data_IF_005889343133
#
_entry.id   IF_005889343133
#
_cell.length_a   1.000
_cell.length_b   1.000
_cell.length_c   1.000
_cell.angle_alpha   90.00
_cell.angle_beta   90.00
_cell.angle_gamma   90.00
#
_symmetry.space_group_name_H-M   'P 1'
#
loop_
_entity.id
_entity.type
_entity.pdbx_description
1 polymer ?
#
# COMPACT_ATOMS: atom_id res chain seq x y z
N UNK A 1 17.23 36.16 -1.08
CA UNK A 1 16.34 36.47 0.23
C UNK A 1 16.64 35.57 1.20
N UNK A 2 17.29 35.60 2.60
CA UNK A 2 17.37 34.87 3.19
C UNK A 2 16.23 34.10 3.51
N UNK A 3 16.03 32.35 4.01
CA UNK A 3 15.00 31.71 3.59
C UNK A 3 14.69 31.85 5.26
N UNK A 4 14.02 32.41 6.06
CA UNK A 4 12.83 32.34 7.15
C UNK A 4 12.22 31.75 7.30
N UNK A 5 12.16 30.90 8.70
CA UNK A 5 11.17 29.90 8.90
C UNK A 5 9.77 30.19 8.91
N UNK A 6 9.60 31.72 9.05
CA UNK A 6 8.12 32.07 8.40
C UNK A 6 7.42 31.78 7.32
N UNK A 7 8.89 31.71 6.35
CA UNK A 7 8.68 32.03 5.05
C UNK A 7 7.76 30.43 4.32
N UNK A 8 8.50 29.42 5.29
CA UNK A 8 8.38 28.41 4.92
C UNK A 8 7.32 27.59 5.19
N UNK A 9 6.56 28.16 6.82
CA UNK A 9 5.41 27.67 7.18
C UNK A 9 4.33 28.23 6.52
N UNK A 10 4.70 29.88 5.57
CA UNK A 10 3.89 30.52 4.93
C UNK A 10 3.37 29.55 3.95
N UNK A 11 4.47 29.09 3.14
CA UNK A 11 4.30 28.31 2.11
C UNK A 11 3.71 26.76 2.06
N UNK A 12 3.93 26.10 3.39
CA UNK A 12 3.30 24.43 3.55
C UNK A 12 1.91 25.15 3.54
N UNK A 13 1.36 26.30 4.57
CA UNK A 13 -0.03 26.40 4.84
C UNK A 13 -0.71 26.75 3.18
N UNK A 14 0.02 27.23 2.76
CA UNK A 14 -1.11 27.41 0.99
C UNK A 14 -0.90 26.64 0.37
N UNK A 15 -0.10 25.09 0.75
CA UNK A 15 -0.32 24.04 0.06
C UNK A 15 -1.68 23.36 0.05
N UNK A 16 -2.18 23.06 -1.16
CA UNK A 16 -3.71 23.07 -1.63
C UNK A 16 -3.62 21.47 -2.18
N UNK A 17 -4.30 20.74 -2.25
CA UNK A 17 -4.73 19.34 -3.50
C UNK A 17 -4.50 19.58 -4.76
N UNK A 18 -4.65 20.66 -5.72
CA UNK A 18 -4.15 20.85 -6.99
C UNK A 18 -2.57 20.45 -7.44
N UNK A 19 -2.13 20.09 -7.99
CA UNK A 19 -1.28 18.99 -8.53
C UNK A 19 0.21 20.56 -8.86
N UNK A 20 -0.62 22.04 -9.79
CA UNK A 20 0.56 23.17 -9.92
C UNK A 20 0.72 23.77 -8.21
N UNK A 21 -0.08 23.50 -7.27
CA UNK A 21 0.19 23.74 -5.95
C UNK A 21 1.51 22.96 -5.13
N UNK A 22 1.45 22.02 -5.34
CA UNK A 22 2.78 20.92 -4.98
C UNK A 22 3.35 20.35 -5.79
N UNK A 23 3.65 21.20 -7.58
CA UNK A 23 4.26 21.18 -7.67
C UNK A 23 5.16 22.47 -8.04
N UNK A 24 4.53 23.15 -7.65
CA UNK A 24 5.26 24.61 -7.78
C UNK A 24 5.88 24.73 -6.36
N UNK A 25 5.33 24.47 -4.90
CA UNK A 25 5.96 24.60 -3.42
C UNK A 25 7.64 23.05 -3.76
N UNK A 26 7.23 22.31 -4.22
CA UNK A 26 8.21 21.25 -4.88
C UNK A 26 9.02 22.38 -5.14
N UNK A 27 9.33 22.81 -6.64
CA UNK A 27 10.30 23.32 -6.99
C UNK A 27 11.07 24.22 -5.91
N UNK A 28 10.07 25.13 -5.35
CA UNK A 28 10.41 26.30 -4.29
C UNK A 28 11.09 25.43 -3.32
N UNK A 29 11.00 24.25 -2.71
CA UNK A 29 12.19 23.59 -1.81
C UNK A 29 13.20 23.05 -2.45
N UNK A 30 13.12 22.31 -3.75
CA UNK A 30 14.22 22.10 -4.48
C UNK A 30 15.06 23.44 -5.12
N UNK A 31 14.42 24.61 -5.07
CA UNK A 31 15.60 25.82 -4.97
C UNK A 31 16.60 26.11 -3.99
N UNK A 32 15.66 25.92 -2.75
CA UNK A 32 16.12 26.37 -1.93
C UNK A 32 16.73 25.09 -0.88
N UNK A 33 17.36 24.13 -1.79
CA UNK A 33 18.06 23.11 -1.00
C UNK A 33 19.05 22.86 -0.24
N UNK A 34 19.86 24.13 -0.17
CA UNK A 34 20.84 24.86 0.47
C UNK A 34 20.71 24.33 2.18
N UNK A 35 19.30 24.96 2.38
CA UNK A 35 18.57 24.56 3.60
C UNK A 35 17.79 23.50 4.19
N UNK A 36 18.03 22.58 3.72
CA UNK A 36 17.41 21.38 3.61
C UNK A 36 16.87 21.16 5.10
N UNK A 37 17.69 20.79 6.11
CA UNK A 37 17.44 20.27 7.21
C UNK A 37 16.27 21.48 7.97
N UNK A 38 16.41 22.44 7.93
CA UNK A 38 15.49 23.36 8.45
C UNK A 38 14.36 23.51 7.68
N UNK A 39 14.26 23.49 6.11
CA UNK A 39 12.84 23.06 5.36
C UNK A 39 12.42 21.54 6.02
N UNK A 40 12.81 20.58 6.12
CA UNK A 40 12.16 19.22 6.74
C UNK A 40 12.15 19.46 7.90
N UNK A 41 12.85 19.91 8.88
CA UNK A 41 12.43 20.00 10.60
C UNK A 41 10.98 21.16 10.39
N UNK A 42 10.63 22.18 9.62
CA UNK A 42 9.11 22.76 9.86
C UNK A 42 8.47 22.07 8.93
N UNK A 43 8.50 20.81 8.39
CA UNK A 43 7.81 20.02 7.54
C UNK A 43 7.79 19.44 9.06
N UNK A 44 8.19 18.44 9.38
CA UNK A 44 8.50 17.36 10.62
C UNK A 44 7.00 17.80 11.26
N UNK A 45 7.26 19.20 12.13
CA UNK A 45 6.07 20.09 13.09
C UNK A 45 4.53 20.05 12.13
N UNK A 46 4.69 20.65 10.98
CA UNK A 46 3.86 20.83 10.28
C UNK A 46 2.51 19.55 10.39
N UNK A 47 3.95 18.46 10.04
CA UNK A 47 3.19 17.13 9.69
C UNK A 47 2.44 16.53 10.84
N UNK A 48 2.94 17.09 12.14
CA UNK A 48 2.60 16.26 13.22
C UNK A 48 1.44 17.18 13.37
N UNK A 49 1.95 18.48 13.73
CA UNK A 49 0.17 19.44 13.98
C UNK A 49 -1.24 19.44 12.55
N UNK A 50 -0.58 19.32 11.32
CA UNK A 50 -1.47 19.11 10.48
C UNK A 50 -2.55 18.27 10.66
N UNK A 51 -4.29 18.10 10.36
CA UNK A 51 -5.29 17.50 10.24
C UNK A 51 -5.04 16.94 9.36
N UNK A 52 -5.80 15.37 9.03
CA UNK A 52 -5.78 14.32 8.36
C UNK A 52 -5.48 14.65 6.87
N UNK A 53 -6.36 15.20 6.58
CA UNK A 53 -6.31 15.58 4.99
C UNK A 53 -4.97 15.84 4.71
N UNK A 54 -4.62 17.43 5.22
CA UNK A 54 -3.80 18.29 4.87
C UNK A 54 -1.95 17.58 5.46
N UNK A 55 -2.54 16.47 6.29
CA UNK A 55 -1.21 15.58 6.57
C UNK A 55 -0.56 14.74 5.06
N UNK A 56 -1.98 14.17 4.48
CA UNK A 56 -1.92 13.48 3.36
C UNK A 56 -1.30 14.90 2.14
N UNK A 57 -1.58 15.95 2.05
CA UNK A 57 -1.18 16.93 1.55
C UNK A 57 0.73 17.00 1.49
N UNK A 58 0.85 17.16 2.87
CA UNK A 58 2.43 17.70 3.05
C UNK A 58 3.28 15.86 3.02
N UNK A 59 2.81 14.70 2.44
CA UNK A 59 3.41 13.56 2.05
C UNK A 59 3.71 13.76 0.47
N UNK A 60 2.07 14.56 0.04
CA UNK A 60 2.77 13.98 -1.51
C UNK A 60 3.50 15.22 -1.56
N UNK A 61 3.82 16.19 -1.27
CA UNK A 61 4.56 17.03 -1.17
C UNK A 61 6.05 16.88 -1.25
N UNK A 62 6.51 16.21 0.01
CA UNK A 62 7.43 15.39 0.23
C UNK A 62 8.30 14.07 -0.90
N UNK A 63 6.90 13.56 -1.35
CA UNK A 63 7.18 12.94 -2.33
C UNK A 63 7.64 13.35 -3.80
N UNK A 64 7.20 14.23 -4.10
CA UNK A 64 7.41 15.10 -4.95
C UNK A 64 8.59 15.98 -5.29
N UNK A 65 9.08 16.24 -4.02
CA UNK A 65 10.48 16.84 -3.96
C UNK A 65 11.60 16.11 -3.33
N UNK A 66 11.32 14.23 -3.20
CA UNK A 66 12.37 13.30 -3.16
C UNK A 66 12.07 12.62 -4.07
N UNK A 67 11.28 12.92 -5.31
CA UNK A 67 11.52 11.88 -6.95
C UNK A 67 11.89 13.48 -7.59
N UNK A 68 12.06 14.38 -7.40
CA UNK A 68 12.02 15.39 -8.72
C UNK A 68 14.28 15.57 -7.99
N UNK A 69 14.38 15.24 -6.63
CA UNK A 69 15.62 15.45 -6.39
C UNK A 69 16.55 14.56 -6.77
N UNK A 70 15.53 13.04 -6.90
CA UNK A 70 16.79 12.32 -7.89
C UNK A 70 17.07 12.34 -9.10
N UNK A 71 16.28 13.02 -9.54
CA UNK A 71 16.11 13.27 -11.55
C UNK A 71 17.10 14.07 -11.30
N UNK A 72 17.27 14.96 -10.62
CA UNK A 72 17.71 15.99 -10.57
C UNK A 72 19.39 16.13 -9.74
N UNK A 73 19.59 14.52 -9.65
CA UNK A 73 20.67 14.58 -8.94
C UNK A 73 21.00 14.92 -7.40
N UNK A 74 20.22 15.42 -7.08
CA UNK A 74 20.35 16.34 -5.97
C UNK A 74 20.07 15.54 -4.34
N UNK A 75 21.21 15.39 -3.92
CA UNK A 75 20.61 14.17 -2.48
C UNK A 75 21.00 14.98 -1.27
N UNK A 76 21.19 16.39 -1.09
CA UNK A 76 21.27 17.52 -0.01
C UNK A 76 19.86 16.95 0.20
N UNK A 77 18.40 16.79 -0.14
CA UNK A 77 17.02 16.80 0.49
C UNK A 77 16.44 15.45 0.84
N UNK A 78 17.44 14.22 -0.14
CA UNK A 78 16.90 13.08 0.47
C UNK A 78 17.25 12.33 1.80
N UNK A 79 18.93 12.86 1.73
CA UNK A 79 19.72 13.05 3.06
C UNK A 79 19.26 13.17 4.31
N UNK A 80 18.56 14.43 4.03
CA UNK A 80 17.95 15.05 5.42
C UNK A 80 16.62 14.95 5.31
N UNK A 81 15.42 14.08 4.62
CA UNK A 81 14.41 13.21 5.55
C UNK A 81 14.87 12.18 5.20
N UNK A 82 15.83 11.51 4.96
CA UNK A 82 16.02 9.51 5.55
C UNK A 82 16.17 9.53 6.69
N UNK A 83 16.58 10.64 8.11
CA UNK A 83 16.42 9.42 9.13
C UNK A 83 15.08 10.06 9.95
N UNK A 84 14.24 10.88 9.05
CA UNK A 84 13.20 11.13 10.06
C UNK A 84 11.38 10.43 9.25
N UNK A 85 12.15 9.97 8.51
CA UNK A 85 10.75 9.37 7.16
C UNK A 85 10.17 8.32 8.08
N UNK A 86 10.87 7.52 8.73
CA UNK A 86 10.68 6.01 9.15
C UNK A 86 9.14 6.30 10.06
N UNK A 87 9.72 7.26 11.62
CA UNK A 87 9.23 7.84 12.44
C UNK A 87 7.71 8.81 11.96
N UNK A 88 8.39 9.60 11.03
CA UNK A 88 7.06 10.72 10.83
C UNK A 88 6.07 10.19 10.18
N UNK A 89 6.58 9.64 9.28
CA UNK A 89 5.33 9.09 7.80
C UNK A 89 4.57 7.78 8.96
N UNK A 90 5.25 6.80 9.73
CA UNK A 90 4.73 6.35 10.29
C UNK A 90 3.52 6.72 11.47
N UNK A 91 4.11 7.54 12.02
CA UNK A 91 2.74 8.63 13.15
C UNK A 91 1.89 9.42 12.71
N UNK A 92 2.13 10.08 10.89
CA UNK A 92 0.88 10.06 10.27
C UNK A 92 0.25 9.29 9.92
N UNK A 93 0.75 7.99 9.44
CA UNK A 93 -0.18 6.89 9.16
C UNK A 93 -1.13 6.44 9.98
N UNK A 94 -0.94 6.26 11.11
CA UNK A 94 -2.00 5.99 12.38
C UNK A 94 -2.40 6.63 12.90
N UNK A 95 -2.29 8.23 12.68
CA UNK A 95 -3.47 8.95 12.67
C UNK A 95 -4.81 9.44 11.88
N UNK A 96 -4.72 8.84 10.87
CA UNK A 96 -5.46 9.19 9.64
C UNK A 96 -6.52 7.94 9.71
N UNK A 97 -7.35 8.27 8.98
CA UNK A 97 -8.57 7.70 8.72
C UNK A 97 -8.22 6.33 7.50
N UNK A 98 -8.62 5.12 7.36
CA UNK A 98 -8.30 3.98 6.14
C UNK A 98 -8.04 4.46 5.26
N UNK A 99 -8.87 5.55 4.52
CA UNK A 99 -8.79 5.84 3.30
C UNK A 99 -7.67 6.60 2.88
N UNK A 100 -7.04 7.27 3.49
CA UNK A 100 -5.88 8.03 3.81
C UNK A 100 -4.57 7.07 3.86
N UNK A 101 -4.81 6.10 4.69
CA UNK A 101 -3.76 5.05 4.82
C UNK A 101 -3.51 4.77 3.29
N UNK A 102 -4.89 4.24 2.57
CA UNK A 102 -4.40 3.29 1.24
C UNK A 102 -3.48 4.54 0.27
N UNK A 103 -4.00 5.68 0.50
CA UNK A 103 -2.97 6.88 -0.43
C UNK A 103 -1.76 6.22 0.31
N UNK A 104 -1.34 6.82 1.55
CA UNK A 104 -0.21 6.62 2.00
C UNK A 104 0.77 5.15 1.63
N UNK A 105 -0.18 4.13 1.56
CA UNK A 105 0.83 3.07 1.01
C UNK A 105 1.09 3.17 -0.46
N UNK A 106 0.12 4.04 -1.14
CA UNK A 106 0.42 3.94 -2.88
C UNK A 106 2.02 4.79 -2.80
N UNK A 107 1.86 5.88 -2.02
CA UNK A 107 3.31 6.58 -1.61
C UNK A 107 4.41 5.98 -1.50
N UNK A 108 4.36 4.99 -0.28
CA UNK A 108 5.60 4.34 0.14
C UNK A 108 5.68 3.01 -1.16
N UNK A 109 4.33 2.96 -1.65
CA UNK A 109 5.09 1.69 -2.75
C UNK A 109 5.53 2.57 -3.82
N UNK A 110 5.24 3.72 -4.41
CA UNK A 110 6.27 4.50 -5.41
C UNK A 110 7.77 4.50 -5.15
N UNK A 111 7.99 4.78 -4.13
CA UNK A 111 9.45 5.19 -2.59
C UNK A 111 10.13 3.44 -3.28
N UNK A 112 9.11 2.62 -2.95
CA UNK A 112 9.89 0.97 -3.48
C UNK A 112 10.25 0.95 -4.59
N UNK A 113 9.10 1.05 -5.62
CA UNK A 113 9.56 0.87 -7.23
C UNK A 113 11.18 2.12 -7.59
N UNK A 114 11.01 2.83 -7.06
CA UNK A 114 11.90 3.77 -7.58
C UNK A 114 13.25 3.98 -6.50
N UNK A 115 13.14 2.83 -5.69
CA UNK A 115 14.49 3.17 -5.28
C UNK A 115 15.20 4.29 -4.69
N UNK A 116 13.88 5.35 -4.00
CA UNK A 116 14.33 6.51 -3.22
C UNK A 116 14.73 6.48 -1.92
N UNK A 117 14.54 5.38 -0.84
CA UNK A 117 15.64 5.28 0.05
C UNK A 117 16.37 3.69 0.00
N UNK A 118 17.01 3.88 1.22
CA UNK A 118 17.38 2.45 1.40
C UNK A 118 16.66 1.24 1.67
N UNK A 119 16.79 0.06 1.38
CA UNK A 119 15.95 -1.27 1.47
C UNK A 119 15.56 -1.22 3.00
N UNK A 120 16.59 -0.77 3.66
CA UNK A 120 16.30 -1.22 5.43
C UNK A 120 15.05 -0.18 6.19
N UNK A 121 15.21 1.55 5.19
CA UNK A 121 14.43 2.35 5.74
C UNK A 121 12.72 2.26 5.09
N UNK A 122 13.04 1.46 3.71
CA UNK A 122 11.57 0.82 3.01
C UNK A 122 11.12 -0.51 4.18
N UNK A 123 11.96 -1.00 4.58
CA UNK A 123 11.23 -2.25 5.42
C UNK A 123 11.31 -2.04 6.78
N UNK A 124 12.03 -0.98 7.17
CA UNK A 124 11.37 -0.14 8.63
C UNK A 124 10.25 0.24 8.86
N UNK A 125 10.22 1.28 7.55
CA UNK A 125 8.78 1.41 7.18
C UNK A 125 7.31 1.23 7.03
N UNK A 126 7.55 -0.37 6.72
CA UNK A 126 6.61 -1.32 6.09
C UNK A 126 5.96 -1.98 7.41
N UNK A 127 7.14 -2.48 8.46
CA UNK A 127 6.85 -2.86 9.37
C UNK A 127 6.08 -1.94 10.15
N UNK A 128 6.29 -0.86 10.91
CA UNK A 128 5.72 0.52 11.34
C UNK A 128 3.95 0.59 10.86
N UNK A 129 3.89 0.32 9.25
CA UNK A 129 2.77 0.26 8.77
C UNK A 129 1.70 -1.01 9.76
N UNK A 130 2.61 -2.01 9.40
CA UNK A 130 1.89 -3.17 10.05
C UNK A 130 1.67 -3.00 11.55
N UNK A 131 2.53 -2.62 12.17
CA UNK A 131 2.04 -2.24 13.49
C UNK A 131 0.98 -1.23 14.21
N UNK A 132 0.67 -0.26 12.97
CA UNK A 132 0.18 0.86 13.16
C UNK A 132 -1.39 0.32 12.76
N UNK A 133 -1.59 -0.86 11.85
CA UNK A 133 -2.68 -0.97 11.19
C UNK A 133 -3.05 -2.21 12.28
N UNK A 134 -1.97 -3.05 12.80
CA UNK A 134 -2.40 -3.95 14.62
C UNK A 134 -2.89 -2.93 15.66
N UNK A 135 -2.40 -1.83 15.76
CA UNK A 135 -2.57 -1.19 16.83
C UNK A 135 -4.16 -0.74 16.56
N UNK A 136 -4.64 -0.32 15.35
CA UNK A 136 -5.65 0.20 15.47
C UNK A 136 -6.95 -0.67 15.37
N UNK A 137 -6.86 -2.10 14.97
CA UNK A 137 -7.91 -3.04 15.55
C UNK A 137 -7.72 -3.14 16.89
N UNK A 138 -7.34 -2.48 17.76
CA UNK A 138 -7.30 -3.04 19.05
C UNK A 138 -6.56 -3.62 19.33
N UNK A 139 -5.86 -4.03 20.74
CA UNK A 139 -5.22 -4.32 21.18
C UNK A 139 -6.22 -5.91 21.85
N UNK A 140 -6.15 -6.92 21.40
CA UNK A 140 -6.42 -7.89 22.20
C UNK A 140 -5.11 -7.95 23.40
N UNK A 141 -5.94 -8.65 24.62
CA UNK A 141 -5.00 -9.03 25.12
C UNK A 141 -4.58 -10.17 24.74
N UNK A 142 -3.32 -10.70 24.81
CA UNK A 142 -2.78 -11.95 24.32
C UNK A 142 -3.43 -13.00 24.02
N UNK A 143 -4.68 -13.30 24.29
CA UNK A 143 -5.18 -14.09 24.70
C UNK A 143 -6.66 -13.84 23.05
N UNK A 144 -6.83 -12.72 22.72
CA UNK A 144 -7.88 -12.84 21.69
C UNK A 144 -7.54 -12.27 20.34
N UNK A 145 -6.08 -12.07 19.76
CA UNK A 145 -6.04 -12.06 18.67
C UNK A 145 -6.77 -12.91 17.71
N UNK A 146 -7.38 -12.09 16.53
CA UNK A 146 -8.25 -12.79 15.61
C UNK A 146 -7.35 -14.44 14.51
N UNK A 147 -7.88 -15.38 14.78
CA UNK A 147 -6.80 -16.16 14.42
C UNK A 147 -6.62 -15.82 12.68
N UNK A 148 -7.33 -15.19 11.75
CA UNK A 148 -6.81 -14.81 10.48
C UNK A 148 -6.09 -13.93 10.47
N UNK A 149 -5.21 -13.08 11.46
CA UNK A 149 -4.61 -12.05 11.07
C UNK A 149 -3.13 -12.72 11.73
N UNK A 150 -3.07 -13.87 12.24
CA UNK A 150 -1.89 -14.70 12.43
C UNK A 150 -1.67 -15.82 10.89
N UNK A 151 -3.09 -16.46 10.71
CA UNK A 151 -2.89 -16.50 9.18
C UNK A 151 -2.81 -16.00 8.03
N UNK A 152 -2.62 -14.51 7.81
CA UNK A 152 -2.28 -13.97 6.81
C UNK A 152 -1.29 -14.20 6.47
N UNK A 153 -0.25 -13.33 8.24
CA UNK A 153 1.36 -13.47 8.37
C UNK A 153 1.85 -14.84 7.81
N UNK A 154 1.54 -15.67 8.40
CA UNK A 154 1.54 -17.20 7.99
C UNK A 154 1.72 -17.12 6.50
N UNK A 155 0.85 -17.06 5.72
CA UNK A 155 0.79 -16.99 4.03
C UNK A 155 1.51 -16.32 3.64
N UNK A 156 1.66 -15.25 3.78
CA UNK A 156 2.90 -14.04 3.44
C UNK A 156 4.21 -14.51 3.94
N UNK A 157 4.62 -15.04 5.19
CA UNK A 157 5.97 -15.73 5.06
C UNK A 157 6.21 -17.20 4.22
N UNK A 158 5.42 -18.10 4.32
CA UNK A 158 5.46 -19.10 2.86
C UNK A 158 5.32 -18.90 1.81
N UNK A 159 4.34 -17.65 1.22
CA UNK A 159 5.01 -17.48 -0.25
C UNK A 159 6.57 -17.12 -0.58
N UNK A 160 7.18 -15.69 0.92
CA UNK A 160 8.25 -15.25 1.19
C UNK A 160 9.19 -16.51 0.69
N UNK A 161 9.16 -17.31 1.47
CA UNK A 161 10.00 -18.59 1.43
C UNK A 161 9.82 -19.53 0.46
N UNK A 162 8.77 -19.59 -0.22
CA UNK A 162 8.62 -19.74 -1.57
C UNK A 162 9.55 -19.46 -2.82
N UNK A 163 9.43 -17.99 -3.03
CA UNK A 163 10.22 -17.15 -3.71
C UNK A 163 12.05 -17.54 -3.35
N UNK A 164 12.14 -17.49 -2.48
CA UNK A 164 13.47 -17.56 -2.14
C UNK A 164 14.43 -19.21 -2.29
N UNK A 165 13.19 -20.00 -2.48
CA UNK A 165 13.32 -21.56 -2.52
C UNK A 165 13.66 -21.45 -3.99
N UNK A 166 12.70 -21.11 -4.73
CA UNK A 166 12.51 -20.74 -6.02
C UNK A 166 13.85 -19.96 -6.75
N UNK A 167 14.66 -19.11 -6.31
CA UNK A 167 15.46 -18.45 -6.77
C UNK A 167 16.63 -19.04 -6.68
N UNK A 168 17.12 -19.79 -4.77
CA UNK A 168 18.21 -20.64 -4.63
C UNK A 168 18.05 -22.18 -5.67
N UNK A 169 17.15 -22.40 -5.86
CA UNK A 169 17.26 -23.71 -6.67
C UNK A 169 17.50 -22.95 -8.17
N UNK A 170 17.36 -22.36 -8.55
CA UNK A 170 17.68 -21.87 -10.14
C UNK A 170 19.08 -21.26 -9.80
N UNK A 171 19.58 -20.95 -8.96
CA UNK A 171 21.10 -20.38 -9.17
C UNK A 171 21.98 -22.04 -8.96
N UNK A 172 21.73 -23.08 -8.25
CA UNK A 172 22.06 -24.02 -7.78
C UNK A 172 22.20 -24.61 -9.37
N UNK A 173 20.90 -24.58 -10.09
CA UNK A 173 20.76 -25.67 -11.38
C UNK A 173 21.68 -24.59 -12.74
N UNK A 174 21.93 -23.53 -12.48
CA UNK A 174 22.81 -22.48 -13.04
C UNK A 174 24.49 -23.19 -12.95
N UNK A 175 24.81 -23.02 -11.84
CA UNK A 175 26.53 -23.73 -11.09
C UNK A 175 26.31 -24.63 -11.31
N UNK A 176 25.11 -26.39 -11.30
CA UNK A 176 25.77 -27.34 -11.59
C UNK A 176 25.76 -27.42 -12.60
N UNK A 177 25.31 -26.94 -13.76
CA UNK A 177 25.17 -27.12 -15.28
C UNK A 177 26.72 -26.73 -15.51
N UNK A 178 26.72 -25.72 -15.25
CA UNK A 178 28.24 -24.91 -15.44
C UNK A 178 29.81 -25.55 -15.01
N UNK A 179 29.17 -26.38 -13.74
CA UNK A 179 30.35 -27.49 -13.31
C UNK A 179 30.66 -29.00 -14.12
N UNK A 180 29.42 -29.35 -14.67
CA UNK A 180 29.12 -30.13 -15.36
C UNK A 180 30.24 -30.11 -17.24
N UNK A 181 29.70 -28.76 -17.78
CA UNK A 181 30.16 -28.57 -18.73
C UNK A 181 31.28 -27.98 -19.23
N UNK A 182 32.12 -27.47 -17.86
CA UNK A 182 33.02 -27.05 -17.38
C UNK A 182 34.23 -27.37 -16.66
N UNK A 183 34.71 -29.10 -16.72
CA UNK A 183 35.65 -29.74 -16.15
C UNK A 183 36.96 -28.63 -16.79
N UNK A 184 37.55 -28.09 -16.09
CA UNK A 184 39.07 -27.34 -16.35
C UNK A 184 40.08 -28.25 -15.82
N UNK A 185 40.93 -28.18 -16.90
CA UNK A 185 42.26 -29.17 -16.11
C UNK A 185 43.19 -28.28 -15.01
N UNK A 186 42.60 -27.07 -14.84
CA UNK A 186 43.24 -26.51 -13.57
C UNK A 186 42.77 -26.96 -12.47
N UNK A 187 43.51 -27.58 -11.62
CA UNK A 187 42.73 -28.03 -10.23
C UNK A 187 42.14 -26.83 -9.51
N UNK A 188 42.88 -25.81 -9.14
CA UNK A 188 42.70 -24.74 -8.39
C UNK A 188 41.31 -24.12 -8.56
N UNK A 189 40.92 -23.62 -9.91
CA UNK A 189 39.57 -23.37 -10.32
C UNK A 189 38.59 -24.05 -10.21
N UNK A 190 38.84 -25.23 -10.29
CA UNK A 190 37.86 -26.58 -9.68
C UNK A 190 37.32 -26.49 -8.73
N UNK A 191 38.31 -26.39 -7.74
CA UNK A 191 38.11 -26.61 -6.25
C UNK A 191 37.20 -25.20 -6.12
N UNK A 192 37.67 -24.13 -6.37
CA UNK A 192 36.79 -22.59 -6.56
C UNK A 192 35.21 -23.08 -6.64
N UNK A 193 35.12 -23.55 -7.54
CA UNK A 193 33.89 -23.83 -8.20
C UNK A 193 32.89 -24.45 -7.37
N UNK A 194 34.04 -25.97 -6.94
CA UNK A 194 32.92 -27.03 -6.04
C UNK A 194 32.89 -26.25 -5.15
N UNK A 195 33.69 -25.43 -4.42
CA UNK A 195 33.19 -24.56 -3.22
C UNK A 195 32.25 -23.54 -3.43
N UNK A 196 32.30 -22.67 -4.49
CA UNK A 196 31.05 -21.92 -4.79
C UNK A 196 29.70 -22.67 -5.06
N UNK A 197 29.41 -24.34 -5.61
CA UNK A 197 28.39 -25.01 -5.40
C UNK A 197 27.80 -25.77 -4.58
N UNK A 198 28.50 -25.89 -3.45
CA UNK A 198 28.63 -26.61 -2.22
C UNK A 198 27.90 -25.28 -1.82
N UNK A 199 28.62 -24.03 -1.22
CA UNK A 199 27.57 -22.98 -0.60
C UNK A 199 26.17 -22.66 -1.24
N UNK A 200 26.19 -22.48 -2.57
CA UNK A 200 24.65 -22.37 -3.35
C UNK A 200 23.78 -23.54 -2.90
N UNK A 201 24.26 -24.91 -2.84
CA UNK A 201 23.51 -26.14 -2.36
C UNK A 201 23.13 -26.14 -1.23
N UNK A 202 24.02 -25.60 0.11
CA UNK A 202 23.50 -25.12 1.28
C UNK A 202 22.72 -24.03 1.41
N UNK A 203 23.30 -23.41 0.99
CA UNK A 203 21.71 -21.98 0.74
C UNK A 203 20.54 -22.44 0.21
N UNK A 204 20.49 -23.20 -0.79
CA UNK A 204 19.13 -23.92 -1.36
C UNK A 204 18.47 -24.93 -0.39
N UNK A 205 19.00 -25.32 -0.01
CA UNK A 205 18.65 -26.51 1.29
C UNK A 205 18.12 -25.62 2.06
N UNK A 206 18.69 -24.77 2.93
CA UNK A 206 18.14 -23.68 4.05
C UNK A 206 16.89 -23.46 3.85
N UNK A 207 16.23 -22.70 2.55
CA UNK A 207 15.72 -22.07 1.70
C UNK A 207 14.69 -22.81 1.88
N UNK A 208 14.66 -24.48 1.58
CA UNK A 208 13.59 -24.64 0.73
C UNK A 208 13.29 -25.61 2.42
N UNK A 209 14.07 -25.74 3.13
CA UNK A 209 13.76 -26.04 4.51
C UNK A 209 12.78 -25.03 5.17
N UNK A 210 13.34 -23.95 5.19
CA UNK A 210 12.25 -22.69 5.78
C UNK A 210 10.89 -22.81 5.04
N UNK A 211 10.98 -22.95 3.85
CA UNK A 211 9.91 -22.88 2.61
C UNK A 211 8.78 -24.67 3.50
N UNK A 212 9.44 -25.32 3.76
CA UNK A 212 8.87 -26.65 3.92
C UNK A 212 8.10 -26.34 5.23
N UNK A 213 8.81 -25.52 6.18
CA UNK A 213 8.33 -25.46 7.90
C UNK A 213 7.46 -24.48 7.99
N UNK A 214 7.13 -23.12 7.46
CA UNK A 214 6.51 -22.15 6.79
C UNK A 214 4.88 -22.47 6.55
N UNK A 215 5.17 -23.92 5.45
CA UNK A 215 3.97 -24.11 5.18
C UNK A 215 2.99 -25.36 6.02
N UNK A 216 3.70 -25.98 6.67
CA UNK A 216 3.55 -26.68 7.63
C UNK A 216 3.15 -25.82 8.75
N UNK A 217 3.61 -25.11 8.69
CA UNK A 217 2.83 -24.05 10.66
C UNK A 217 1.12 -23.13 9.81
N UNK A 218 1.39 -22.74 8.18
CA UNK A 218 0.65 -22.52 7.65
C UNK A 218 -1.05 -23.43 7.40
N UNK A 219 -0.49 -24.84 7.15
CA UNK A 219 -1.37 -25.67 6.91
C UNK A 219 -2.06 -26.27 8.55
N UNK A 220 -1.28 -26.21 9.52
CA UNK A 220 -1.51 -26.67 10.90
C UNK A 220 -2.87 -25.70 12.01
N UNK A 221 -2.03 -24.11 11.25
CA UNK A 221 -3.13 -22.94 11.49
C UNK A 221 -4.53 -23.27 10.79
N UNK A 222 -4.45 -23.26 9.55
CA UNK A 222 -5.49 -24.01 8.68
C UNK A 222 -6.67 -25.11 9.03
N UNK A 223 -5.73 -25.94 9.39
CA UNK A 223 -6.57 -27.24 10.12
C UNK A 223 -7.45 -26.87 11.58
N UNK A 224 -6.70 -25.94 12.28
CA UNK A 224 -7.28 -25.69 13.78
C UNK A 224 -8.08 -24.55 13.69
N UNK A 225 -8.32 -23.40 12.47
CA UNK A 225 -9.71 -23.03 12.32
C UNK A 225 -10.62 -23.77 11.72
N UNK A 226 -10.53 -24.38 11.03
CA UNK A 226 -11.26 -25.43 9.72
C UNK A 226 -12.13 -26.03 11.14
N UNK A 227 -11.86 -26.37 11.91
CA UNK A 227 -11.99 -27.37 13.26
C UNK A 227 -12.80 -27.04 14.32
N UNK A 228 -12.40 -25.68 14.73
CA UNK A 228 -12.69 -24.12 15.38
C UNK A 228 -14.55 -24.19 14.94
N UNK A 229 -14.31 -23.56 13.79
CA UNK A 229 -15.54 -23.84 12.51
C UNK A 229 -16.58 -24.88 12.54
N UNK A 230 -15.97 -26.11 12.79
CA UNK A 230 -16.91 -27.19 12.40
C UNK A 230 -17.63 -27.33 13.98
N UNK A 231 -17.02 -26.78 15.01
CA UNK A 231 -17.42 -27.16 16.20
C UNK A 231 -18.33 -25.92 16.28
N UNK A 232 -18.35 -24.73 15.89
CA UNK A 232 -19.23 -24.01 15.99
C UNK A 232 -20.76 -23.96 15.62
N UNK A 233 -20.85 -24.68 13.79
CA UNK A 233 -21.57 -25.49 13.19
C UNK A 233 -22.57 -26.11 14.12
N UNK A 234 -21.22 -27.19 14.87
CA UNK A 234 -22.08 -28.06 15.22
C UNK A 234 -23.38 -27.80 16.96
N UNK A 235 -22.86 -26.65 17.43
CA UNK A 235 -22.64 -25.94 18.57
C UNK A 235 -24.46 -25.59 17.88
N UNK A 236 -24.20 -24.81 17.12
CA UNK A 236 -25.46 -23.78 16.07
C UNK A 236 -26.96 -24.85 16.06
N UNK A 237 -26.06 -26.00 15.03
CA UNK A 237 -27.37 -27.04 14.99
C UNK A 237 -27.70 -27.44 16.55
N UNK A 238 -27.06 -27.33 17.75
CA UNK A 238 -27.81 -28.16 18.47
C UNK A 238 -28.44 -27.26 19.46
N UNK A 239 -28.42 -25.80 19.45
CA UNK A 239 -29.00 -24.44 20.16
C UNK A 239 -30.36 -24.69 18.94
N UNK A 240 -30.20 -24.81 17.62
CA UNK A 240 -31.18 -24.74 16.37
C UNK A 240 -32.34 -26.17 17.16
N UNK A 241 -31.87 -27.12 17.10
CA UNK A 241 -32.83 -28.41 17.54
C UNK A 241 -33.19 -28.44 19.10
N UNK A 242 -32.71 -27.01 19.65
CA UNK A 242 -33.28 -27.13 21.30
C UNK A 242 -34.51 -26.47 21.04
N UNK A 243 -34.39 -24.90 20.48
CA UNK A 243 -35.29 -24.31 20.11
C UNK A 243 -36.31 -24.43 19.39
N UNK A 244 -36.28 -25.35 18.39
CA UNK A 244 -37.48 -26.21 17.77
C UNK A 244 -38.15 -27.44 18.50
N UNK A 245 -37.57 -27.89 19.61
CA UNK A 245 -37.77 -28.69 20.77
C UNK A 245 -39.06 -27.19 21.36
N UNK A 246 -38.46 -26.77 22.09
CA UNK A 246 -39.02 -25.60 23.32
C UNK A 246 -40.42 -25.20 22.16
N UNK A 247 -40.50 -24.81 20.82
CA UNK A 247 -41.14 -23.87 20.13
C UNK A 247 -42.77 -24.98 20.10
N UNK A 248 -42.18 -26.31 19.65
CA UNK A 248 -43.17 -27.85 19.50
C UNK A 248 -44.12 -27.33 20.83
N UNK A 249 -43.32 -27.74 22.25
CA UNK A 249 -43.71 -27.93 22.84
C UNK A 249 -45.16 -26.24 23.74
N UNK A 250 -44.49 -24.93 22.94
CA UNK A 250 -44.92 -23.99 23.12
C UNK A 250 -46.49 -24.33 22.07
N UNK A 251 -45.98 -24.68 20.67
CA UNK A 251 -46.96 -24.57 19.99
C UNK A 251 -48.23 -25.45 20.00
N UNK A 252 -48.28 -26.30 21.78
CA UNK A 252 -48.97 -27.06 21.99
C UNK A 252 -49.40 -28.56 20.97
N UNK A 253 -48.50 -28.60 20.48
CA UNK A 253 -48.24 -30.04 19.85
C UNK A 253 -47.71 -30.98 20.78
N UNK A 254 -48.31 -31.01 21.94
CA UNK A 254 -48.62 -32.52 22.84
C UNK A 254 -48.88 -33.53 22.21
N UNK A 255 -48.41 -34.81 22.16
CA UNK A 255 -48.85 -35.86 21.64
C UNK A 255 -49.88 -36.72 22.21
N UNK A 256 -51.15 -36.71 21.46
CA UNK A 256 -52.15 -36.96 21.64
C UNK A 256 -52.29 -38.44 23.29
N UNK A 257 -52.64 -38.20 24.10
CA UNK A 257 -53.23 -38.74 25.54
C UNK A 257 -54.42 -39.45 25.00
N UNK A 258 -54.53 -40.66 24.41
CA UNK A 258 -55.99 -40.90 24.02
C UNK A 258 -56.64 -41.96 25.10
N UNK A 259 -57.75 -41.93 24.89
CA UNK A 259 -59.02 -42.44 25.90
C UNK A 259 -58.48 -42.60 27.47
N UNK A 260 -60.33 -42.91 27.96
CA UNK A 260 -61.08 -43.02 28.28
C UNK A 260 -61.93 -42.89 29.57
N UNK A 261 -63.17 -43.14 29.75
CA UNK A 261 -64.23 -42.37 30.25
C UNK A 261 -64.81 -42.44 31.29
N UNK A 262 -65.66 -41.19 31.75
CA UNK A 262 -67.11 -40.75 32.75
C UNK A 262 -66.90 -42.19 33.71
N UNK A 263 -66.96 -41.10 35.38
CA UNK A 263 -67.90 -41.31 36.28
C UNK A 263 -68.22 -40.34 37.13
N UNK A 264 -69.51 -39.62 37.11
CA UNK A 264 -70.24 -39.81 38.61
C UNK A 264 -69.99 -38.73 39.10
N UNK A 265 -71.32 -37.28 39.03
CA UNK A 265 -71.58 -36.67 40.44
C UNK A 265 -70.95 -36.32 41.39
N UNK A 266 -71.26 -35.12 42.22
CA UNK A 266 -72.14 -34.84 43.52
C UNK A 266 -71.87 -32.88 42.83
N UNK A 267 -73.60 -32.55 42.92
CA UNK A 267 -73.68 -30.91 42.56
C UNK A 267 -73.59 -30.40 44.13
N UNK A 268 -72.97 -29.31 44.55
CA UNK A 268 -74.00 -28.49 45.16
C UNK A 268 -73.25 -27.01 44.76
N UNK A 269 -74.22 -26.28 44.20
CA UNK A 269 -74.22 -24.85 44.63
C UNK A 269 -74.40 -24.26 45.55
N UNK A 270 -74.05 -23.23 46.07
CA UNK A 270 -74.87 -21.92 46.06
C UNK A 270 -73.84 -20.28 45.48
N UNK A 271 -74.12 -19.93 44.83
CA UNK A 271 -74.28 -18.26 44.26
C UNK A 271 -74.09 -17.50 45.62
N UNK A 272 -72.99 -16.57 45.62
CA UNK A 272 -72.98 -15.15 46.13
C UNK A 272 -72.38 -13.95 45.04
N UNK A 273 -73.23 -13.66 44.75
CA UNK A 273 -72.57 -12.15 44.22
C UNK A 273 -72.04 -11.18 44.99
N UNK A 274 -71.12 -10.57 44.78
CA UNK A 274 -71.29 -9.28 44.73
C UNK A 274 -69.65 -8.89 44.37
N UNK A 275 -69.43 -7.48 43.42
CA UNK A 275 -68.79 -6.43 43.40
C UNK A 275 -67.60 -6.25 44.40
N UNK A 276 -66.13 -6.41 43.99
CA UNK A 276 -65.37 -4.83 44.26
C UNK A 276 -64.01 -5.09 43.67
N UNK A 277 -63.38 -4.25 43.49
CA UNK A 277 -62.15 -3.93 42.54
C UNK A 277 -61.25 -3.88 43.34
N UNK A 278 -60.14 -4.33 43.20
CA UNK A 278 -58.86 -3.52 43.51
C UNK A 278 -57.78 -4.50 42.57
N UNK A 279 -57.06 -3.71 41.82
CA UNK A 279 -56.01 -4.14 40.81
C UNK A 279 -54.79 -3.62 41.09
N UNK A 280 -53.24 -4.48 41.65
CA UNK A 280 -52.33 -3.84 41.68
C UNK A 280 -51.73 -3.74 40.31
N UNK A 281 -50.99 -2.88 40.15
CA UNK A 281 -50.40 -2.16 38.81
C UNK A 281 -49.27 -2.88 38.61
N UNK A 282 -49.33 -3.68 37.29
CA UNK A 282 -47.44 -3.78 37.03
C UNK A 282 -47.04 -2.72 36.05
N UNK A 283 -46.38 -1.98 36.08
CA UNK A 283 -45.34 -0.80 35.53
C UNK A 283 -44.95 -1.97 33.91
N UNK A 284 -45.41 -1.35 32.95
CA UNK A 284 -44.83 -1.80 31.72
C UNK A 284 -43.96 -1.18 31.47
N UNK A 285 -42.69 -1.70 31.20
CA UNK A 285 -41.53 -0.51 30.39
C UNK A 285 -41.37 -2.09 29.37
N UNK A 286 -41.56 -2.46 27.98
CA UNK A 286 -41.43 -2.58 27.01
C UNK A 286 -41.20 -1.38 25.99
N UNK A 287 -39.42 -1.65 25.64
CA UNK A 287 -39.54 -0.35 24.35
C UNK A 287 -40.36 -0.60 23.14
N UNK A 288 -40.67 -0.03 22.66
CA UNK A 288 -40.98 -0.05 20.91
C UNK A 288 -40.74 -0.38 19.76
N UNK A 289 -41.21 -1.54 19.27
CA UNK A 289 -40.50 -2.41 18.39
C UNK A 289 -41.84 -2.06 16.93
N UNK A 290 -41.77 -0.91 16.39
CA UNK A 290 -42.03 -0.15 15.48
C UNK A 290 -41.72 -1.18 13.90
N UNK A 291 -43.06 -1.92 13.38
CA UNK A 291 -42.67 -2.69 12.37
C UNK A 291 -43.16 -1.86 10.99
N UNK A 292 -42.32 -1.65 9.98
CA UNK A 292 -42.55 -1.83 8.46
C UNK A 292 -43.76 -0.70 8.27
N UNK A 293 -43.38 -0.49 6.42
CA UNK A 293 -43.73 -1.33 5.35
C UNK A 293 -42.90 -2.08 4.67
N UNK A 294 -42.45 -2.79 3.80
CA UNK A 294 -42.21 -3.16 2.18
C UNK A 294 -43.28 -2.52 1.86
N UNK A 295 -43.35 -1.63 0.50
CA UNK A 295 -43.66 -1.11 -0.84
C UNK A 295 -42.71 -1.33 -1.91
N UNK A 296 -43.07 -2.40 -2.51
CA UNK A 296 -42.68 -2.58 -4.03
C UNK A 296 -43.14 -1.57 -4.85
N UNK A 297 -41.97 -1.12 -5.78
CA UNK A 297 -42.57 -0.28 -6.72
C UNK A 297 -40.80 -0.32 -7.50
N UNK A 298 -40.91 -0.84 -9.09
CA UNK A 298 -40.10 -0.80 -9.96
C UNK A 298 -39.78 0.27 -10.23
N UNK A 299 -39.10 1.20 -10.34
CA UNK A 299 -39.06 2.06 -11.74
C UNK A 299 -37.53 2.17 -11.95
N UNK A 300 -36.43 2.30 -13.49
CA UNK A 300 -35.05 2.35 -13.16
C UNK A 300 -34.43 3.76 -12.93
N UNK A 301 -33.90 3.88 -11.56
CA UNK A 301 -32.84 5.58 -11.26
C UNK A 301 -31.59 5.05 -11.78
N UNK A 302 -30.90 4.98 -12.84
CA UNK A 302 -29.79 4.81 -13.35
C UNK A 302 -28.67 5.85 -12.49
N UNK A 303 -27.36 4.98 -12.58
CA UNK A 303 -26.75 5.56 -11.29
C UNK A 303 -26.00 6.78 -12.32
N UNK A 304 -26.36 8.06 -11.73
CA UNK A 304 -25.58 9.00 -11.67
C UNK A 304 -23.84 9.11 -11.47
N UNK A 305 -22.97 8.32 -12.42
CA UNK A 305 -21.47 8.65 -12.32
C UNK A 305 -21.30 10.08 -12.53
N UNK A 306 -20.67 10.92 -11.15
CA UNK A 306 -19.91 11.99 -11.51
C UNK A 306 -18.62 11.94 -11.67
N UNK A 307 -18.05 12.55 -12.42
CA UNK A 307 -17.15 12.71 -13.68
C UNK A 307 -15.53 12.53 -12.83
N UNK A 308 -14.87 11.63 -13.92
CA UNK A 308 -13.62 11.71 -13.59
C UNK A 308 -12.99 13.07 -14.40
N UNK A 309 -12.15 13.68 -13.53
CA UNK A 309 -11.05 14.72 -14.10
C UNK A 309 -9.93 14.00 -15.37
N UNK A 310 -9.79 14.97 -16.10
CA UNK A 310 -9.17 14.71 -17.71
C UNK A 310 -7.64 14.64 -17.47
N UNK A 311 -7.63 12.73 -18.12
CA UNK A 311 -6.44 12.54 -19.00
C UNK A 311 -5.94 13.26 -20.43
N UNK A 312 -5.33 14.20 -19.94
CA UNK A 312 -4.96 15.02 -21.07
C UNK A 312 -4.46 14.08 -22.45
N UNK A 313 -5.29 14.25 -23.36
CA UNK A 313 -4.58 12.99 -24.43
C UNK A 313 -3.33 13.48 -25.21
N UNK A 314 -2.98 12.38 -25.15
CA UNK A 314 -2.26 11.81 -26.53
C UNK A 314 -3.06 11.47 -27.24
N UNK A 315 -3.46 12.19 -28.03
CA UNK A 315 -3.95 11.74 -29.27
C UNK A 315 -3.70 12.36 -30.94
N UNK A 316 -3.36 12.25 -31.49
CA UNK A 316 -4.02 11.27 -32.40
C UNK A 316 -2.69 10.71 -34.21
N UNK A 317 -2.93 9.54 -33.75
CA UNK A 317 -2.77 8.96 -35.07
C UNK A 317 -1.89 8.85 -35.84
N UNK A 318 -1.46 7.75 -36.71
CA UNK A 318 -1.92 6.00 -37.14
C UNK A 318 -0.96 5.78 -37.99
N UNK A 319 -1.02 4.47 -37.87
CA UNK A 319 -0.59 3.60 -39.14
C UNK A 319 0.80 3.50 -40.04
N UNK A 320 1.55 2.20 -39.97
CA UNK A 320 2.01 1.11 -40.44
C UNK A 320 2.80 2.24 -41.69
N UNK A 321 3.70 1.92 -42.03
CA UNK A 321 4.55 0.66 -43.22
C UNK A 321 5.85 0.14 -42.92
N UNK A 322 6.28 -0.47 -42.74
CA UNK A 322 7.97 -1.12 -43.08
C UNK A 322 7.36 -1.63 -44.13
N UNK A 323 8.01 -1.21 -45.62
CA UNK A 323 8.43 -2.33 -46.53
C UNK A 323 8.26 -1.64 -48.22
N UNK A 324 9.20 -1.54 -48.92
CA UNK A 324 8.99 -1.28 -50.23
C UNK A 324 9.13 0.12 -50.55
N UNK A 325 10.41 0.23 -51.30
CA UNK A 325 11.03 1.25 -52.71
C UNK A 325 10.25 0.55 -53.71
N UNK A 326 10.63 0.62 -54.78
CA UNK A 326 10.86 2.66 -55.25
C UNK A 326 10.46 3.44 -56.41
N UNK A 327 11.64 4.26 -56.69
CA UNK A 327 11.81 5.03 -58.22
C UNK A 327 10.67 6.39 -58.58
N UNK A 328 11.41 7.49 -58.61
CA UNK A 328 10.92 8.55 -60.03
C UNK A 328 10.36 9.43 -60.26
N UNK A 329 10.11 10.89 -60.59
CA UNK A 329 10.40 11.39 -61.35
C UNK A 329 9.81 12.84 -61.69
N UNK A 330 11.13 13.57 -61.44
CA UNK A 330 10.09 15.36 -62.35
C UNK A 330 9.22 15.90 -61.70
N UNK A 331 10.05 17.22 -61.33
CA UNK A 331 9.95 18.64 -62.41
C UNK A 331 8.85 19.19 -62.28
N UNK A 332 8.13 20.55 -61.67
CA UNK A 332 8.76 21.84 -62.29
C UNK A 332 8.48 22.98 -61.54
N UNK A 333 9.16 24.23 -61.43
CA UNK A 333 8.77 25.55 -61.27
C UNK A 333 7.86 26.13 -61.27
N UNK A 334 7.77 27.25 -60.00
CA UNK A 334 8.33 28.59 -60.68
C UNK A 334 8.92 29.37 -59.90
N UNK A 335 10.36 30.22 -59.30
CA UNK A 335 10.32 31.11 -59.20
C UNK A 335 9.54 32.51 -58.78
N UNK A 336 9.90 33.16 -57.68
CA UNK A 336 10.46 34.80 -57.83
C UNK A 336 11.66 35.35 -57.13
N UNK A 337 12.80 35.46 -57.68
CA UNK A 337 14.04 36.20 -57.37
C UNK A 337 13.91 37.66 -57.19
N UNK A 338 15.05 38.77 -56.72
CA UNK A 338 16.49 38.57 -56.30
C UNK A 338 17.01 40.05 -55.77
N UNK A 339 17.68 39.64 -55.21
CA UNK A 339 19.25 40.80 -55.31
C UNK A 339 20.18 41.06 -53.90
N UNK A 340 21.27 40.51 -54.57
CA UNK A 340 22.46 40.86 -54.72
C UNK A 340 22.89 41.87 -53.49
N UNK A 341 24.70 41.95 -53.47
CA UNK A 341 25.32 41.11 -53.74
C UNK A 341 26.99 41.31 -52.93
N UNK A 342 27.56 40.89 -52.09
CA UNK A 342 28.90 40.08 -51.80
C UNK A 342 30.05 41.31 -51.91
N UNK A 343 30.97 40.28 -51.53
CA UNK A 343 32.22 41.02 -51.29
C UNK A 343 33.24 41.79 -50.41
N UNK A 344 33.97 41.62 -49.73
CA UNK A 344 35.60 41.71 -49.53
C UNK A 344 36.29 42.47 -49.42
N UNK A 345 36.85 42.30 -48.97
CA UNK A 345 39.20 42.87 -48.55
C UNK A 345 39.57 43.41 -47.24
N UNK A 346 40.71 42.99 -47.22
CA UNK A 346 41.88 43.66 -46.46
C UNK A 346 42.04 44.95 -45.38
N UNK A 347 42.76 44.56 -43.98
CA UNK A 347 43.74 43.56 -43.44
C UNK A 347 44.71 45.32 -43.44
N UNK A 348 45.28 45.33 -42.30
CA UNK A 348 46.77 45.98 -42.32
C UNK A 348 47.28 45.99 -40.93
N UNK A 349 47.96 45.64 -39.88
CA UNK A 349 48.89 45.72 -38.93
C UNK A 349 49.66 46.81 -38.45
N UNK A 350 50.11 46.38 -36.71
CA UNK A 350 51.05 46.87 -35.95
C UNK A 350 51.07 46.38 -35.04
N UNK A 351 52.41 46.45 -34.76
CA UNK A 351 53.63 45.08 -34.15
C UNK A 351 54.14 45.35 -32.53
N UNK A 352 54.33 44.47 -31.92
CA UNK A 352 55.52 44.98 -30.49
C UNK A 352 54.99 43.95 -29.59
N UNK A 353 56.35 43.03 -29.47
CA UNK A 353 57.25 42.62 -28.47
C UNK A 353 57.02 41.89 -27.16
N UNK A 354 57.02 40.69 -27.41
CA UNK A 354 58.32 39.98 -25.85
C UNK A 354 57.95 40.46 -24.27
N UNK A 355 57.94 38.59 -24.13
CA UNK A 355 58.99 37.86 -23.45
C UNK A 355 58.67 36.84 -22.81
N UNK A 356 59.38 35.45 -22.92
CA UNK A 356 59.34 34.63 -21.87
C UNK A 356 58.77 34.33 -21.16
N UNK A 357 57.37 33.40 -20.81
CA UNK A 357 58.24 31.39 -20.86
C UNK A 357 58.84 31.61 -19.26
N UNK A 358 58.33 31.24 -18.43
CA UNK A 358 58.44 29.70 -17.03
C UNK A 358 59.36 29.85 -16.37
N UNK A 359 59.30 28.89 -15.54
CA UNK A 359 59.17 27.67 -14.62
C UNK A 359 59.69 27.59 -13.49
N UNK A 360 58.99 26.69 -12.40
CA UNK A 360 59.76 25.78 -11.89
C UNK A 360 59.99 25.91 -10.19
N UNK A 361 58.73 25.26 -9.50
CA UNK A 361 58.76 25.28 -7.79
C UNK A 361 58.65 23.79 -7.87
N UNK A 362 59.87 23.12 -7.33
CA UNK A 362 60.21 21.60 -6.46
C UNK A 362 60.75 22.12 -5.20
N UNK A 363 59.96 21.64 -3.89
CA UNK A 363 60.25 21.53 -2.33
C UNK A 363 61.33 21.41 -1.72
N UNK A 364 61.74 22.04 -0.69
CA UNK A 364 62.61 21.73 0.08
C UNK A 364 62.24 20.70 0.96
N UNK A 365 63.71 20.04 1.63
CA UNK A 365 63.30 19.12 2.49
C UNK A 365 63.17 19.93 4.17
#
# INVERSE_FOLDING_TARGET
>A
MALTPEIVSAKLVTLNETQESITGIAHWVIYHKRYANEIIQLWLESLREAPSNKKLLLLYLINEVVQQSRVKKITDLIDAVAPFVVEAVSQAYASVPSTIKTKIKYVYDVWCQRAIFSKKILSDLQNKFMEADYNRLGQPSAVDQPEWLSLSRRFVDASIHAKSSATTKSAVDVLYKSYEEKSSDDPELNEKFKAQLVNAVSSCERTHRLSVESRLALISSLETLLDNQRQQVQREEANISELTSILAVVEGKNPSINQNPIDTNNSTDPSYNSDDAYSPEVDSYSPPIDHAPYSTDLHPVEPSFSPLPPSVASTHSEKNNISENPTKESVEHQQKEPTDDFQNFQKEGSASSEDSIAAGLYPDN
#
